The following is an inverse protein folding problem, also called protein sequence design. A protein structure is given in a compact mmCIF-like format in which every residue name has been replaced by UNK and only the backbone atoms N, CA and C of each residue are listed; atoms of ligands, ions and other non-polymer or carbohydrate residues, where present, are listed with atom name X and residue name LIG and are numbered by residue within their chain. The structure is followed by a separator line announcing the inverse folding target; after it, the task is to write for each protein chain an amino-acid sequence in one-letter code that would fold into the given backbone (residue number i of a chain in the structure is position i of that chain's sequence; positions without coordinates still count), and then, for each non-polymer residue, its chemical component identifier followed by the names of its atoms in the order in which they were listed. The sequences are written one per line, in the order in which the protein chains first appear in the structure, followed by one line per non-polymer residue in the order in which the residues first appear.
data_IF_987049946898
#
_entry.id   IF_987049946898
#
_cell.length_a   1.000
_cell.length_b   1.000
_cell.length_c   1.000
_cell.angle_alpha   90.00
_cell.angle_beta   90.00
_cell.angle_gamma   90.00
#
_symmetry.space_group_name_H-M   'P 1'
#
loop_
_entity.id
_entity.type
_entity.pdbx_description
1 polymer ?
#
# COMPACT_ATOMS: atom_id res chain seq x y z
N UNK A 1 -78.00 14.21 -7.36
CA UNK A 1 -76.75 14.19 -8.27
C UNK A 1 -75.79 13.94 -7.06
N UNK A 2 -74.97 12.90 -7.12
CA UNK A 2 -73.59 12.70 -5.77
C UNK A 2 -72.24 12.75 -6.76
N UNK A 3 -71.52 13.47 -5.99
CA UNK A 3 -70.32 13.59 -6.70
C UNK A 3 -69.56 13.12 -6.30
N UNK A 4 -69.23 11.83 -7.09
CA UNK A 4 -68.21 10.65 -6.08
C UNK A 4 -66.56 11.71 -6.06
N UNK A 5 -66.11 11.64 -4.85
CA UNK A 5 -64.84 11.91 -4.82
C UNK A 5 -64.00 10.69 -4.96
N UNK A 6 -63.12 11.36 -5.80
CA UNK A 6 -61.85 10.57 -5.76
C UNK A 6 -60.66 10.51 -5.30
N UNK A 7 -60.22 9.89 -3.91
CA UNK A 7 -59.22 10.22 -3.57
C UNK A 7 -58.18 9.72 -4.39
N UNK A 8 -57.18 10.19 -4.87
CA UNK A 8 -55.83 9.83 -5.58
C UNK A 8 -54.73 9.54 -4.22
N UNK A 9 -54.65 8.29 -3.58
CA UNK A 9 -53.74 7.79 -2.80
C UNK A 9 -52.35 7.79 -3.41
N UNK A 10 -51.78 9.12 -3.14
CA UNK A 10 -50.13 9.22 -3.67
C UNK A 10 -49.50 8.14 -2.64
N UNK A 11 -49.08 7.03 -2.91
CA UNK A 11 -48.40 6.40 -2.23
C UNK A 11 -46.82 7.24 -2.73
N UNK A 12 -46.71 7.28 -1.28
CA UNK A 12 -45.01 7.88 -1.53
C UNK A 12 -43.88 6.35 -1.07
N UNK A 13 -43.26 6.38 -1.78
CA UNK A 13 -42.61 5.26 -1.89
C UNK A 13 -41.09 5.95 -1.63
N UNK A 14 -41.08 6.31 -0.44
CA UNK A 14 -39.54 6.64 0.51
C UNK A 14 -38.56 5.57 0.11
N UNK A 15 -37.73 5.77 -1.15
CA UNK A 15 -36.89 4.69 -1.19
C UNK A 15 -35.87 5.45 -0.26
N UNK A 16 -35.45 4.62 0.98
CA UNK A 16 -34.33 4.90 1.71
C UNK A 16 -33.43 4.56 1.70
N UNK A 17 -32.62 5.15 0.89
CA UNK A 17 -31.47 5.29 0.47
C UNK A 17 -30.34 5.58 1.96
N UNK A 18 -30.46 4.54 2.17
CA UNK A 18 -29.74 4.07 3.23
C UNK A 18 -27.80 4.16 3.00
N UNK A 19 -27.03 4.93 3.32
CA UNK A 19 -25.59 5.27 2.86
C UNK A 19 -25.22 3.96 3.17
N UNK A 20 -24.88 2.93 1.87
CA UNK A 20 -24.17 1.71 2.14
C UNK A 20 -22.35 2.59 2.50
N UNK A 21 -22.59 2.82 3.75
CA UNK A 21 -20.67 2.83 4.00
C UNK A 21 -20.12 1.52 3.17
N UNK A 22 -19.87 1.53 1.93
CA UNK A 22 -18.75 0.62 1.09
C UNK A 22 -17.70 0.96 1.81
N UNK A 23 -17.32 0.48 3.02
CA UNK A 23 -15.76 0.36 3.96
C UNK A 23 -15.04 -0.34 2.67
N UNK A 24 -13.77 0.14 2.14
CA UNK A 24 -13.59 -0.41 0.80
C UNK A 24 -12.63 -1.23 1.95
N UNK A 25 -12.93 -2.74 1.48
CA UNK A 25 -12.35 -4.25 1.70
C UNK A 25 -10.84 -3.92 1.13
N UNK A 26 -9.67 -3.98 2.79
CA UNK A 26 -8.46 -4.43 2.60
C UNK A 26 -8.29 -5.62 1.76
N UNK A 27 -7.56 -5.75 0.75
CA UNK A 27 -7.88 -6.76 -0.14
C UNK A 27 -6.48 -7.21 0.17
N UNK A 28 -6.16 -8.98 -0.05
CA UNK A 28 -4.81 -9.13 0.01
C UNK A 28 -4.10 -8.90 -1.28
N UNK A 29 -2.77 -9.05 -1.44
CA UNK A 29 -2.10 -8.64 -2.56
C UNK A 29 -2.35 -9.50 -3.49
N UNK A 30 -2.71 -11.15 -2.98
CA UNK A 30 -3.28 -11.91 -4.34
C UNK A 30 -4.85 -11.72 -4.66
N UNK A 31 -5.59 -11.21 -4.33
CA UNK A 31 -6.87 -10.76 -4.25
C UNK A 31 -6.79 -9.63 -5.34
N UNK A 32 -5.99 -8.43 -5.18
CA UNK A 32 -5.97 -7.78 -5.62
C UNK A 32 -5.25 -7.86 -6.81
N UNK A 33 -4.14 -8.55 -7.12
CA UNK A 33 -3.48 -9.04 -8.11
C UNK A 33 -4.09 -9.99 -9.22
N UNK A 34 -4.75 -10.86 -8.88
CA UNK A 34 -6.12 -11.68 -9.56
C UNK A 34 -4.66 -12.82 -9.71
N UNK A 35 -3.30 -13.06 -8.91
CA UNK A 35 -2.52 -14.55 -8.98
C UNK A 35 -1.97 -14.73 -7.32
N UNK A 36 -1.07 -15.75 -7.36
CA UNK A 36 -0.99 -15.67 -6.13
C UNK A 36 0.51 -15.67 -6.36
N UNK A 37 0.84 -14.76 -5.36
CA UNK A 37 2.26 -14.02 -5.21
C UNK A 37 3.10 -14.77 -5.32
N UNK A 38 4.04 -14.48 -6.07
CA UNK A 38 5.74 -15.42 -6.22
C UNK A 38 5.86 -16.22 -7.86
N UNK A 39 4.22 -16.62 -7.72
CA UNK A 39 4.07 -17.01 -9.22
C UNK A 39 4.78 -16.45 -10.56
N UNK A 40 4.33 -14.96 -10.44
CA UNK A 40 5.09 -14.15 -11.35
C UNK A 40 5.75 -12.60 -10.99
N UNK A 41 6.49 -12.16 -11.17
CA UNK A 41 6.55 -10.96 -10.85
C UNK A 41 6.00 -9.83 -11.09
N UNK A 42 5.60 -8.81 -10.41
CA UNK A 42 4.84 -8.09 -10.34
C UNK A 42 4.98 -6.33 -10.65
N UNK A 43 4.50 -6.13 -11.82
CA UNK A 43 5.35 -4.94 -11.88
C UNK A 43 5.36 -3.16 -11.38
N UNK A 44 6.15 -2.54 -11.64
CA UNK A 44 5.75 -1.59 -10.31
C UNK A 44 4.95 -0.90 -10.20
N UNK A 45 4.38 -0.13 -11.37
CA UNK A 45 2.51 0.09 -11.01
C UNK A 45 1.49 -0.11 -10.67
N UNK A 46 1.42 -2.00 -10.85
CA UNK A 46 0.90 -3.09 -9.84
C UNK A 46 1.01 -2.44 -8.33
N UNK A 47 2.18 -2.57 -7.73
CA UNK A 47 2.65 -2.16 -6.67
C UNK A 47 2.18 -0.87 -6.12
N UNK A 48 2.67 -0.02 -6.65
CA UNK A 48 1.98 1.43 -6.13
C UNK A 48 0.53 1.71 -6.54
N UNK A 49 -0.01 0.98 -7.29
CA UNK A 49 -2.15 1.08 -7.20
C UNK A 49 -2.39 0.13 -5.93
N UNK A 50 -1.64 -1.04 -5.35
CA UNK A 50 -2.18 -1.85 -4.30
C UNK A 50 -1.33 -0.90 -3.09
N UNK A 51 -0.56 -0.17 -2.99
CA UNK A 51 -0.31 0.74 -1.52
C UNK A 51 -1.67 1.66 -1.66
N UNK A 52 -1.67 1.97 -2.77
CA UNK A 52 -2.71 3.42 -3.00
C UNK A 52 -4.30 3.11 -2.54
N UNK A 53 -4.51 1.16 -2.86
CA UNK A 53 -5.82 0.88 -2.63
C UNK A 53 -5.67 0.66 -1.16
N UNK A 54 -4.84 0.42 -0.16
CA UNK A 54 -5.11 -0.03 0.51
C UNK A 54 -4.72 1.16 1.71
N UNK A 55 -4.17 2.60 1.20
CA UNK A 55 -4.33 3.87 1.67
C UNK A 55 -5.52 4.35 1.64
N UNK A 56 -6.04 4.24 0.62
CA UNK A 56 -7.53 4.94 0.39
C UNK A 56 -8.52 3.72 1.43
N UNK A 57 -8.54 2.45 1.73
CA UNK A 57 -9.42 1.26 2.24
C UNK A 57 -9.05 1.83 4.01
N UNK A 58 -7.55 2.36 4.41
CA UNK A 58 -7.85 2.54 5.53
C UNK A 58 -6.81 3.61 6.05
N UNK A 59 -7.33 4.94 5.71
CA UNK A 59 -7.10 6.25 5.59
C UNK A 59 -6.44 6.62 6.79
N UNK A 60 -6.98 6.18 7.80
CA UNK A 60 -6.50 6.59 9.45
C UNK A 60 -5.51 5.53 9.90
N UNK A 61 -5.02 4.11 9.29
CA UNK A 61 -3.72 3.83 9.35
C UNK A 61 -2.61 3.94 8.52
N UNK A 62 -2.62 4.55 7.36
CA UNK A 62 -1.60 4.28 6.59
C UNK A 62 -1.85 5.53 5.80
N UNK A 63 -0.91 6.36 5.65
CA UNK A 63 -0.44 7.70 4.82
C UNK A 63 0.53 7.68 3.53
N UNK A 64 0.47 7.82 2.54
CA UNK A 64 1.30 7.57 1.70
C UNK A 64 2.17 9.11 1.57
N UNK A 65 3.24 9.18 1.55
CA UNK A 65 4.40 10.15 1.54
C UNK A 65 4.97 10.53 0.09
N UNK A 66 5.23 11.04 -1.04
CA UNK A 66 5.42 11.18 -2.45
C UNK A 66 6.82 11.94 -1.74
N UNK A 67 7.99 11.27 -2.55
CA UNK A 67 9.12 11.73 -1.86
C UNK A 67 9.98 12.41 -3.24
N UNK A 68 9.28 12.13 -4.48
CA UNK A 68 10.09 12.46 -5.50
C UNK A 68 9.84 11.35 -6.84
N UNK A 69 10.42 11.49 -7.71
CA UNK A 69 10.57 10.85 -9.13
C UNK A 69 12.39 10.43 -9.46
N UNK A 70 12.17 9.03 -9.89
CA UNK A 70 13.25 8.53 -10.74
C UNK A 70 14.00 9.12 -12.10
N UNK A 71 14.99 9.03 -12.08
CA UNK A 71 15.77 9.36 -14.09
C UNK A 71 14.41 8.99 -15.05
N UNK A 72 13.87 7.71 -14.99
CA UNK A 72 12.69 7.75 -15.93
C UNK A 72 11.54 8.08 -15.52
N UNK A 73 11.00 8.46 -14.22
CA UNK A 73 10.09 9.50 -14.46
C UNK A 73 9.11 8.68 -13.76
N UNK A 74 9.47 7.52 -12.99
CA UNK A 74 8.78 7.05 -11.88
C UNK A 74 8.41 7.84 -10.76
N UNK A 75 7.24 7.79 -10.30
CA UNK A 75 6.79 8.04 -8.69
C UNK A 75 7.73 7.19 -7.67
N UNK A 76 8.10 8.04 -6.51
CA UNK A 76 8.84 7.24 -5.44
C UNK A 76 8.25 7.80 -4.14
N UNK A 77 7.66 6.69 -3.23
CA UNK A 77 6.72 6.86 -2.64
C UNK A 77 7.28 6.03 -1.00
N UNK A 78 6.54 6.62 -0.19
CA UNK A 78 6.91 5.70 1.09
C UNK A 78 5.13 5.71 2.07
N UNK A 79 4.85 4.55 1.81
CA UNK A 79 3.60 4.73 3.36
C UNK A 79 4.10 4.47 4.86
N UNK A 80 3.83 5.66 5.45
CA UNK A 80 3.92 5.59 6.71
C UNK A 80 2.31 4.65 7.28
N UNK A 81 2.65 3.66 8.14
CA UNK A 81 1.72 2.94 8.79
C UNK A 81 1.41 2.63 10.30
N UNK A 82 0.65 3.02 11.14
CA UNK A 82 -0.05 3.28 12.32
C UNK A 82 -0.84 2.67 12.81
N UNK A 83 -1.18 2.94 14.47
CA UNK A 83 -2.33 3.37 14.54
C UNK A 83 -3.05 4.74 14.14
N UNK A 84 -4.01 4.91 14.34
CA UNK A 84 -4.72 5.94 13.83
C UNK A 84 -4.48 7.38 14.37
N UNK A 85 -4.11 7.05 15.99
CA UNK A 85 -3.25 8.44 16.93
C UNK A 85 -2.29 8.31 16.27
N UNK A 86 -1.03 7.65 15.89
CA UNK A 86 0.18 7.55 15.30
C UNK A 86 0.14 8.44 14.23
N UNK A 87 -1.05 7.80 13.13
CA UNK A 87 -0.91 8.73 12.11
C UNK A 87 -1.40 10.34 11.65
N UNK A 88 -2.29 9.91 13.02
CA UNK A 88 -2.73 11.75 13.21
C UNK A 88 -1.51 12.69 13.51
N UNK A 89 -0.52 11.68 14.34
CA UNK A 89 -0.02 12.61 15.50
C UNK A 89 1.63 12.26 14.92
N UNK A 90 1.75 11.84 13.62
CA UNK A 90 2.58 11.25 12.91
C UNK A 90 4.43 12.52 12.52
N UNK A 91 3.66 13.69 12.00
CA UNK A 91 4.72 15.05 12.28
C UNK A 91 5.72 15.01 13.79
N UNK A 92 4.62 14.74 14.58
CA UNK A 92 5.08 15.45 16.18
C UNK A 92 6.10 13.97 16.82
N UNK A 93 5.74 12.68 16.19
CA UNK A 93 6.44 11.33 16.23
C UNK A 93 7.91 11.77 15.56
N UNK A 94 7.79 12.25 14.39
CA UNK A 94 8.78 12.44 13.35
C UNK A 94 10.14 13.43 14.35
N UNK A 95 9.04 14.65 14.64
CA UNK A 95 10.09 15.59 15.19
C UNK A 95 10.64 15.20 16.66
N UNK A 96 10.13 14.46 17.54
CA UNK A 96 10.43 13.43 19.11
C UNK A 96 11.77 12.76 18.05
N UNK A 97 11.62 11.69 17.76
CA UNK A 97 12.39 10.83 17.07
C UNK A 97 14.10 11.53 16.63
N UNK A 98 13.51 12.68 15.38
CA UNK A 98 15.00 13.32 15.23
C UNK A 98 15.62 13.76 16.71
N UNK A 99 14.53 14.67 17.58
CA UNK A 99 15.35 15.55 18.91
C UNK A 99 16.25 14.59 19.67
N UNK A 100 15.71 13.19 19.90
CA UNK A 100 16.13 12.19 20.19
C UNK A 100 17.90 11.58 19.82
N UNK A 101 17.50 11.95 17.97
CA UNK A 101 18.75 11.35 17.46
C UNK A 101 19.69 12.96 17.74
N UNK A 102 19.45 14.16 17.61
CA UNK A 102 20.13 15.35 18.20
C UNK A 102 20.45 15.46 19.62
N UNK A 103 19.73 15.03 20.49
CA UNK A 103 20.13 14.94 22.19
C UNK A 103 19.20 16.29 22.38
N UNK A 104 18.62 16.58 21.70
CA UNK A 104 17.70 17.22 21.99
C UNK A 104 16.57 17.32 22.91
N UNK A 105 15.93 15.57 22.89
CA UNK A 105 15.24 15.22 23.84
C UNK A 105 15.50 14.27 24.23
N UNK A 106 14.86 13.59 25.51
CA UNK A 106 15.54 12.58 26.87
C UNK A 106 14.22 11.40 26.87
N UNK A 107 12.69 11.82 26.54
CA UNK A 107 11.57 11.23 26.82
C UNK A 107 11.51 10.07 25.58
N UNK A 108 11.72 8.40 26.35
CA UNK A 108 11.18 7.45 25.64
C UNK A 108 10.10 6.73 25.18
N UNK A 109 8.80 7.66 25.95
CA UNK A 109 7.59 7.37 25.63
C UNK A 109 6.67 7.74 24.59
N UNK A 110 7.01 7.79 23.78
CA UNK A 110 6.59 8.08 21.80
C UNK A 110 7.08 6.84 20.84
N UNK A 111 6.30 6.93 20.15
CA UNK A 111 6.62 5.50 19.30
C UNK A 111 8.00 5.69 18.58
N UNK A 112 8.35 4.72 18.65
CA UNK A 112 9.74 4.80 17.16
C UNK A 112 9.33 4.60 16.44
N UNK A 113 10.04 4.99 15.22
CA UNK A 113 10.04 4.67 13.55
C UNK A 113 11.09 3.93 13.20
N UNK A 114 10.56 2.84 12.32
CA UNK A 114 10.95 1.98 11.58
C UNK A 114 10.78 1.97 9.95
N UNK A 115 12.11 1.75 9.21
CA UNK A 115 12.36 2.37 8.20
C UNK A 115 12.44 0.84 7.29
N UNK A 116 11.44 0.57 6.29
CA UNK A 116 11.81 -0.66 5.40
C UNK A 116 12.10 -0.21 4.07
N UNK A 117 13.25 -0.75 3.90
CA UNK A 117 13.09 -0.44 2.37
C UNK A 117 13.54 -1.41 1.62
N UNK A 118 12.61 -1.16 0.63
CA UNK A 118 12.37 -2.77 -0.51
C UNK A 118 13.11 -2.48 -1.77
N UNK A 119 13.45 -3.42 -2.56
CA UNK A 119 13.86 -3.46 -3.87
C UNK A 119 15.01 -2.54 -4.25
N UNK A 120 16.05 -2.16 -3.58
CA UNK A 120 17.13 -1.69 -3.82
C UNK A 120 17.80 -2.21 -5.05
N UNK A 121 18.20 -3.73 -5.43
CA UNK A 121 18.34 -3.85 -6.84
C UNK A 121 17.38 -4.58 -7.65
N UNK A 122 17.32 -3.88 -8.27
CA UNK A 122 16.00 -4.41 -9.93
C UNK A 122 16.16 -6.10 -10.32
N UNK A 123 17.12 -6.56 -10.12
CA UNK A 123 16.97 -7.99 -10.50
C UNK A 123 16.56 -9.22 -8.93
N UNK A 124 16.71 -8.74 -8.08
CA UNK A 124 15.71 -8.58 -6.78
C UNK A 124 14.00 -8.44 -6.38
N UNK A 125 13.50 -8.81 -7.44
CA UNK A 125 11.86 -8.84 -7.65
C UNK A 125 11.32 -9.19 -6.80
N UNK A 126 11.38 -9.96 -5.74
CA UNK A 126 10.62 -10.42 -4.68
C UNK A 126 10.33 -9.68 -3.39
N UNK A 127 11.42 -8.62 -3.63
CA UNK A 127 11.82 -7.63 -2.13
C UNK A 127 10.00 -6.75 -2.43
N UNK A 128 9.96 -6.02 -3.52
CA UNK A 128 8.51 -5.48 -3.52
C UNK A 128 7.12 -6.39 -3.32
N UNK A 129 7.10 -7.57 -3.51
CA UNK A 129 5.91 -8.19 -3.83
C UNK A 129 6.15 -8.61 -1.80
N UNK A 130 7.32 -8.62 -1.66
CA UNK A 130 6.89 -9.03 0.38
C UNK A 130 6.94 -7.78 1.34
N UNK A 131 7.09 -6.64 0.39
CA UNK A 131 6.92 -5.10 0.72
C UNK A 131 5.02 -4.98 1.01
N UNK A 132 4.32 -5.30 0.12
CA UNK A 132 3.19 -5.41 -0.25
C UNK A 132 2.09 -6.76 0.35
N UNK A 133 2.60 -7.53 0.97
CA UNK A 133 2.83 -8.74 2.27
C UNK A 133 2.60 -8.17 3.68
N UNK A 134 3.81 -7.68 3.47
CA UNK A 134 4.27 -6.76 5.13
C UNK A 134 3.07 -5.65 5.17
N UNK A 135 2.58 -4.79 4.15
CA UNK A 135 1.93 -3.93 4.70
C UNK A 135 0.26 -4.44 4.93
N UNK A 136 -0.30 -5.30 3.88
CA UNK A 136 -1.41 -5.97 4.56
C UNK A 136 -1.30 -6.60 5.80
N UNK A 137 -0.38 -7.32 6.41
CA UNK A 137 0.11 -8.02 7.40
C UNK A 137 -0.70 -7.01 8.53
N UNK A 138 0.04 -5.82 8.27
CA UNK A 138 0.16 -4.58 9.04
C UNK A 138 -1.00 -3.84 9.53
N UNK A 139 -1.99 -3.89 8.09
CA UNK A 139 -3.26 -3.52 8.58
C UNK A 139 -4.11 -4.45 8.52
N UNK A 140 -3.80 -6.00 8.64
CA UNK A 140 -4.96 -7.25 9.07
C UNK A 140 -5.60 -6.60 10.11
N UNK A 141 -6.93 -6.42 10.27
CA UNK A 141 -7.96 -6.24 11.61
C UNK A 141 -7.51 -7.65 12.27
N UNK A 142 -7.47 -8.78 11.75
CA UNK A 142 -7.21 -9.82 12.55
C UNK A 142 -5.61 -10.06 12.92
N UNK A 143 -4.84 -9.66 12.50
CA UNK A 143 -3.51 -9.68 13.20
C UNK A 143 -3.05 -8.88 14.08
N UNK A 144 -3.63 -10.08 15.76
CA UNK A 144 -3.32 -9.35 16.73
C UNK A 144 -2.07 -8.93 17.23
N UNK A 145 -1.27 -9.47 16.09
CA UNK A 145 0.31 -9.02 16.86
C UNK A 145 1.28 -7.72 16.15
N UNK A 146 0.88 -7.69 15.02
CA UNK A 146 0.87 -6.31 14.27
C UNK A 146 0.31 -4.96 15.16
N UNK A 147 -0.92 -5.61 15.29
CA UNK A 147 -1.54 -4.25 16.35
C UNK A 147 -0.88 -4.07 17.36
N UNK A 148 -0.56 -4.76 17.75
CA UNK A 148 0.31 -4.56 19.35
C UNK A 148 1.56 -3.89 18.89
N UNK A 149 1.90 -4.38 18.02
CA UNK A 149 3.35 -3.44 17.39
C UNK A 149 3.59 -2.43 17.28
N UNK A 150 2.17 -1.72 16.38
CA UNK A 150 1.66 -0.64 16.15
C UNK A 150 1.20 0.51 17.30
N UNK A 151 0.95 -0.05 18.34
CA UNK A 151 0.69 0.60 19.41
C UNK A 151 2.58 2.21 19.73
N UNK A 152 3.17 1.10 19.74
CA UNK A 152 4.29 2.55 20.09
C UNK A 152 5.73 2.09 18.55
N UNK A 153 4.94 1.90 17.66
CA UNK A 153 5.78 2.13 16.52
C UNK A 153 5.11 2.65 15.18
N UNK A 154 5.53 3.43 14.41
CA UNK A 154 5.52 4.06 13.30
C UNK A 154 6.26 3.17 11.89
N UNK A 155 5.86 2.26 11.09
CA UNK A 155 6.23 1.38 10.06
C UNK A 155 6.12 2.54 8.86
N UNK A 156 7.52 2.74 8.56
CA UNK A 156 7.66 3.61 7.27
C UNK A 156 8.09 2.54 5.93
N UNK A 157 7.09 2.44 5.26
CA UNK A 157 7.75 1.23 4.19
C UNK A 157 7.68 1.72 2.86
N UNK A 158 8.87 2.04 1.90
CA UNK A 158 9.01 2.27 0.86
C UNK A 158 9.19 1.12 -0.27
N UNK A 159 8.27 0.91 -0.95
CA UNK A 159 8.14 -0.61 -1.58
C UNK A 159 9.07 -0.62 -2.63
N UNK A 160 9.65 -0.10 -3.24
CA UNK A 160 9.90 -0.22 -4.72
C UNK A 160 11.40 1.61 -4.09
N UNK A 161 12.53 1.30 -4.00
CA UNK A 161 13.71 1.98 -3.89
C UNK A 161 14.30 2.30 -5.26
N UNK A 162 14.17 1.02 -6.12
CA UNK A 162 14.86 1.18 -7.61
C UNK A 162 13.73 0.90 -8.71
N UNK A 163 12.54 1.39 -9.26
CA UNK A 163 11.73 1.19 -9.68
C UNK A 163 12.18 0.72 -10.95
N UNK A 164 13.11 1.69 -11.51
CA UNK A 164 13.84 1.67 -13.37
C UNK A 164 14.36 0.48 -13.38
N UNK A 165 15.56 0.05 -12.47
CA UNK A 165 15.80 -1.37 -12.30
C UNK A 165 14.65 -2.54 -12.20
N UNK A 166 13.72 -2.43 -11.59
CA UNK A 166 12.88 -3.29 -11.44
C UNK A 166 12.55 -3.48 -12.97
N UNK A 167 11.61 -2.31 -13.22
CA UNK A 167 11.13 -2.67 -14.33
C UNK A 167 11.86 -2.97 -15.46
N UNK A 168 12.93 -2.43 -15.65
CA UNK A 168 13.80 -3.36 -16.37
C UNK A 168 13.61 -5.17 -16.12
N UNK A 169 14.39 -5.26 -15.04
CA UNK A 169 14.09 -6.94 -14.95
C UNK A 169 13.16 -7.61 -14.68
N UNK A 170 11.76 -6.96 -14.67
CA UNK A 170 10.77 -7.62 -14.27
C UNK A 170 10.01 -7.70 -15.74
N UNK A 171 10.19 -6.97 -16.78
CA UNK A 171 9.47 -6.47 -17.99
C UNK A 171 10.56 -7.73 -18.54
N UNK A 172 11.40 -7.88 -18.83
CA UNK A 172 12.89 -8.80 -19.35
C UNK A 172 12.08 -10.02 -19.01
N UNK A 173 11.95 -10.43 -17.46
CA UNK A 173 11.51 -11.10 -17.20
C UNK A 173 10.46 -12.11 -17.60
N UNK A 174 9.08 -11.40 -17.39
CA UNK A 174 7.97 -11.70 -17.71
C UNK A 174 7.37 -12.04 -19.74
N UNK A 175 8.33 -11.33 -19.94
CA UNK A 175 8.30 -11.76 -21.00
C UNK A 175 9.09 -12.82 -22.24
N UNK A 176 9.69 -13.32 -21.18
CA UNK A 176 10.58 -14.70 -21.13
C UNK A 176 10.00 -15.76 -20.91
N UNK A 177 9.24 -15.71 -19.73
CA UNK A 177 8.55 -16.88 -18.88
C UNK A 177 7.32 -17.06 -19.50
N UNK A 178 7.00 -15.82 -20.14
CA UNK A 178 5.46 -15.91 -21.30
C UNK A 178 5.43 -16.93 -22.46
N UNK A 179 6.97 -17.33 -22.93
CA UNK A 179 6.92 -18.08 -24.19
C UNK A 179 7.13 -19.69 -24.02
N UNK A 180 7.52 -20.14 -24.49
CA UNK A 180 7.63 -21.66 -24.72
C UNK A 180 9.39 -21.60 -24.64
N UNK A 181 9.99 -20.27 -24.78
CA UNK A 181 11.62 -20.10 -24.52
C UNK A 181 11.66 -20.29 -23.48
N UNK A 182 13.09 -21.02 -22.91
CA UNK A 182 13.70 -21.00 -21.82
C UNK A 182 14.13 -19.73 -21.54
N UNK A 183 13.92 -19.29 -19.89
CA UNK A 183 14.88 -18.01 -20.02
C UNK A 183 16.00 -18.13 -19.55
N UNK A 184 17.47 -18.35 -20.89
CA UNK A 184 18.44 -18.34 -20.44
C UNK A 184 18.80 -17.23 -20.53
N UNK A 185 19.58 -16.94 -19.03
CA UNK A 185 20.50 -15.81 -18.57
C UNK A 185 21.49 -14.76 -19.73
N UNK A 186 21.44 -15.52 -20.99
CA UNK A 186 22.48 -15.08 -21.98
C UNK A 186 21.22 -14.13 -23.16
N UNK A 187 20.17 -14.66 -22.61
CA UNK A 187 19.09 -13.77 -23.50
C UNK A 187 18.94 -12.43 -22.81
N UNK A 188 19.67 -12.09 -21.97
CA UNK A 188 19.16 -10.77 -21.16
C UNK A 188 19.34 -9.57 -21.97
N UNK A 189 18.38 -8.63 -22.73
CA UNK A 189 18.74 -7.46 -22.95
C UNK A 189 19.03 -6.45 -22.15
N UNK A 190 19.10 -6.44 -20.77
CA UNK A 190 19.46 -5.37 -20.09
C UNK A 190 20.17 -6.60 -18.98
N UNK A 191 21.40 -5.60 -18.29
CA UNK A 191 21.93 -6.68 -17.25
C UNK A 191 21.76 -5.83 -16.24
N UNK A 192 22.14 -5.81 -15.02
CA UNK A 192 22.20 -5.09 -13.59
C UNK A 192 21.95 -3.52 -13.67
N UNK A 193 21.72 -2.55 -12.74
CA UNK A 193 21.34 -1.01 -13.04
C UNK A 193 22.64 -0.25 -12.75
#
# INVERSE_FOLDING_TARGET
MQQKSVFKSILWVSLLILPFSLFAQVLSPEQFLGYKVGTRFTRHHQIVNYFTAIAAAKSDMVKLIPYGKTNEGRDLMVAAIGTAENIKNLEQIRKHNLGLVEGTVQDLNQPGIVWLSYNVHGNEPASSEAAMLTLFALVDPNNNETKNWLKNTVVMIDPCINPDGRDRYVNWYNNAVGSTYNTDPAAREHMEP
#
